data_IF_155551416560
#
_entry.id   IF_155551416560
#
_cell.length_a   1.000
_cell.length_b   1.000
_cell.length_c   1.000
_cell.angle_alpha   90.00
_cell.angle_beta   90.00
_cell.angle_gamma   90.00
#
_symmetry.space_group_name_H-M   'P 1'
#
loop_
_entity.id
_entity.type
_entity.pdbx_description
1 polymer ?
#
# COMPACT_ATOMS: atom_id res chain seq x y z
N UNK A 1 11.48 1.65 10.28
CA UNK A 1 10.73 0.62 9.46
C UNK A 1 10.59 0.66 8.02
N UNK A 2 10.18 -0.37 7.32
CA UNK A 2 9.71 0.36 5.47
C UNK A 2 8.34 -0.23 5.56
N UNK A 3 7.43 0.52 4.52
CA UNK A 3 5.70 -0.26 4.65
C UNK A 3 6.19 -1.36 3.87
N UNK A 4 5.08 -2.40 4.02
CA UNK A 4 5.65 -3.98 4.19
C UNK A 4 5.05 -3.52 2.76
N UNK A 5 3.44 -2.92 2.05
CA UNK A 5 3.07 -2.44 1.24
C UNK A 5 3.66 -1.83 0.00
N UNK A 6 4.29 -1.45 0.13
CA UNK A 6 5.50 -0.18 -0.66
C UNK A 6 5.57 -1.17 -2.27
N UNK A 7 5.99 -2.58 -2.06
CA UNK A 7 6.48 -2.90 -3.14
C UNK A 7 4.89 -3.68 -4.27
N UNK A 8 3.56 -3.26 -3.72
CA UNK A 8 2.46 -3.39 -4.44
C UNK A 8 1.87 -2.56 -4.59
N UNK A 9 2.06 -1.01 -3.77
CA UNK A 9 1.37 -0.11 -3.98
C UNK A 9 1.32 0.94 -5.36
N UNK A 10 0.07 0.48 -5.80
CA UNK A 10 0.39 1.34 -7.46
C UNK A 10 0.16 2.61 -7.23
N UNK A 11 -0.15 3.30 -6.20
CA UNK A 11 -0.04 5.00 -6.11
C UNK A 11 1.25 5.08 -6.39
N UNK A 12 2.16 4.62 -5.85
CA UNK A 12 3.76 4.59 -6.14
C UNK A 12 4.05 4.43 -7.43
N UNK A 13 4.04 3.13 -7.97
CA UNK A 13 3.84 2.43 -9.49
C UNK A 13 3.68 3.30 -10.79
N UNK A 14 1.77 4.15 -10.69
CA UNK A 14 1.47 4.13 -11.72
C UNK A 14 1.16 5.55 -11.36
N UNK A 15 0.16 5.67 -9.99
CA UNK A 15 -0.12 7.20 -10.16
C UNK A 15 0.83 8.68 -10.50
N UNK A 16 2.17 7.78 -10.14
CA UNK A 16 3.21 9.28 -10.16
C UNK A 16 4.37 9.11 -11.29
N UNK A 17 3.89 8.20 -12.34
CA UNK A 17 5.19 7.85 -12.78
C UNK A 17 5.53 9.32 -13.71
N UNK A 18 4.77 9.95 -14.13
CA UNK A 18 5.32 11.43 -14.67
C UNK A 18 5.52 12.01 -13.63
N UNK A 19 5.82 11.89 -12.51
CA UNK A 19 5.99 12.94 -11.34
C UNK A 19 7.34 12.17 -10.71
N UNK A 20 8.73 12.27 -11.08
CA UNK A 20 8.99 10.75 -10.39
C UNK A 20 10.02 12.27 -8.79
N UNK A 21 10.26 13.32 -8.86
CA UNK A 21 10.99 14.04 -7.75
C UNK A 21 9.64 13.32 -6.70
N UNK A 22 8.76 13.94 -7.25
CA UNK A 22 7.41 14.02 -6.40
C UNK A 22 7.02 13.10 -5.69
N UNK A 23 7.63 11.70 -6.49
CA UNK A 23 7.17 10.01 -5.72
C UNK A 23 8.15 9.77 -5.13
N UNK A 24 9.43 10.03 -5.33
CA UNK A 24 10.50 9.77 -4.76
C UNK A 24 10.40 10.59 -2.85
N UNK A 25 10.11 11.65 -2.87
CA UNK A 25 9.82 12.38 -1.68
C UNK A 25 8.41 11.72 -1.07
N UNK A 26 7.47 11.32 -1.44
CA UNK A 26 6.08 11.15 -0.67
C UNK A 26 6.97 9.62 -0.64
N UNK A 27 7.45 8.63 -0.98
CA UNK A 27 8.01 7.65 -0.83
C UNK A 27 8.93 7.54 0.43
N UNK A 28 9.86 8.54 0.22
CA UNK A 28 10.86 8.28 1.61
C UNK A 28 10.03 9.15 2.71
N UNK A 29 9.01 10.19 2.71
CA UNK A 29 8.22 10.16 3.84
C UNK A 29 7.04 9.67 4.06
N UNK A 30 6.47 9.01 3.34
CA UNK A 30 5.49 8.22 3.64
C UNK A 30 4.89 6.76 3.79
N UNK A 31 6.11 6.41 3.03
CA UNK A 31 6.45 5.04 3.08
C UNK A 31 7.73 4.18 3.99
N UNK A 32 8.78 5.08 4.02
CA UNK A 32 9.39 4.88 4.61
C UNK A 32 10.05 5.12 6.02
N UNK A 33 9.46 6.70 6.33
CA UNK A 33 9.33 7.21 7.27
C UNK A 33 7.87 6.73 8.57
N UNK A 34 7.13 7.64 7.85
CA UNK A 34 5.93 7.65 8.20
C UNK A 34 4.78 7.08 7.52
N UNK A 35 4.47 5.46 7.48
CA UNK A 35 3.87 4.97 6.65
C UNK A 35 2.89 4.91 7.66
N UNK A 36 2.94 4.91 9.18
CA UNK A 36 1.40 4.24 10.08
C UNK A 36 0.50 5.09 10.08
N UNK A 37 0.67 6.28 9.57
CA UNK A 37 -0.34 7.14 9.31
C UNK A 37 -1.18 6.85 8.00
N UNK A 38 -0.36 6.67 7.48
CA UNK A 38 -0.85 6.09 6.00
C UNK A 38 -2.18 5.24 5.75
N UNK A 39 -2.86 5.91 5.42
CA UNK A 39 -4.61 5.07 5.33
C UNK A 39 -4.55 4.14 4.63
N UNK A 40 -3.69 3.52 3.11
CA UNK A 40 -3.58 2.53 2.69
C UNK A 40 -3.19 1.49 3.55
N UNK A 41 -1.66 1.65 4.29
CA UNK A 41 -1.17 1.13 5.23
C UNK A 41 -2.33 0.33 6.87
N UNK A 42 -3.14 1.51 6.87
CA UNK A 42 -3.50 1.28 8.23
C UNK A 42 -4.68 0.52 7.57
N UNK A 43 -5.50 0.42 6.29
CA UNK A 43 -6.56 -0.07 5.51
C UNK A 43 -6.23 -2.09 5.22
N UNK A 44 -4.93 -1.93 4.89
CA UNK A 44 -4.20 -3.31 4.49
C UNK A 44 -3.90 -4.17 6.11
N UNK A 45 -3.52 -3.36 7.01
CA UNK A 45 -3.26 -4.05 8.58
C UNK A 45 -4.88 -4.31 9.51
N UNK A 46 -5.70 -3.50 8.62
CA UNK A 46 -7.26 -4.12 9.13
C UNK A 46 -7.98 -5.23 8.87
N UNK A 47 -7.49 -5.43 6.98
CA UNK A 47 -8.54 -6.46 6.55
C UNK A 47 -7.21 -7.79 6.62
N UNK A 48 -6.43 -7.40 6.93
CA UNK A 48 -5.27 -8.79 7.43
C UNK A 48 -5.71 -9.24 9.15
N UNK A 49 -5.99 -8.37 9.75
CA UNK A 49 -6.89 -8.77 10.42
C UNK A 49 -8.06 -8.94 10.99
N UNK A 50 -8.56 -8.88 9.83
CA UNK A 50 -10.50 -8.99 9.64
C UNK A 50 -11.06 -8.30 10.78
N UNK A 51 -10.86 -7.11 11.20
CA UNK A 51 -10.70 -6.05 12.03
C UNK A 51 -11.38 -4.84 11.21
N UNK A 52 -12.87 -4.66 10.93
CA UNK A 52 -13.48 -3.86 10.13
C UNK A 52 -13.09 -2.12 11.18
N UNK A 53 -12.37 -1.02 10.21
CA UNK A 53 -12.14 -0.30 11.20
C UNK A 53 -13.34 1.25 10.53
N UNK A 54 -13.75 1.87 11.38
CA UNK A 54 -15.15 2.86 10.81
C UNK A 54 -14.32 4.01 10.31
N UNK A 55 -14.89 4.33 8.91
CA UNK A 55 -14.06 5.31 8.26
C UNK A 55 -13.05 4.85 6.82
N UNK A 56 -13.18 3.78 6.82
CA UNK A 56 -12.99 3.68 5.24
C UNK A 56 -13.33 3.89 4.23
N UNK A 57 -13.18 4.67 3.25
CA UNK A 57 -13.67 4.59 2.09
C UNK A 57 -13.58 3.12 0.92
N UNK A 58 -14.47 2.96 0.92
CA UNK A 58 -14.76 1.97 0.12
C UNK A 58 -14.18 1.66 -1.02
N UNK A 59 -13.68 2.75 -1.62
CA UNK A 59 -12.73 2.94 -2.71
C UNK A 59 -11.20 2.42 -2.48
N UNK A 60 -10.86 2.43 -1.29
CA UNK A 60 -9.12 2.07 -0.80
C UNK A 60 -9.45 0.49 -0.74
N UNK A 61 -10.84 0.04 -0.26
CA UNK A 61 -10.75 -1.40 -0.01
C UNK A 61 -10.42 -2.22 -1.52
N UNK A 62 -11.23 -1.86 -2.65
CA UNK A 62 -10.74 -2.19 -3.76
C UNK A 62 -9.11 -2.30 -4.33
N UNK A 63 -8.69 -1.11 -4.19
CA UNK A 63 -7.47 -1.14 -4.41
C UNK A 63 -6.36 -1.72 -3.33
N UNK A 64 -7.00 -1.97 -2.05
CA UNK A 64 -5.58 -2.71 -1.11
C UNK A 64 -6.27 -4.31 -1.50
N UNK A 65 -7.23 -4.57 -1.74
CA UNK A 65 -7.74 -6.14 -2.18
C UNK A 65 -6.54 -6.60 -3.73
N UNK A 66 -6.18 -5.22 -4.60
CA UNK A 66 -4.65 -5.47 -5.55
C UNK A 66 -3.75 -5.34 -4.96
N UNK A 67 -3.58 -4.99 -4.00
CA UNK A 67 -1.99 -5.08 -2.82
C UNK A 67 -1.60 -6.50 -1.93
N UNK A 68 -2.54 -6.87 -1.89
CA UNK A 68 -3.36 -8.22 -1.05
C UNK A 68 -2.91 -8.87 -1.85
N UNK A 69 -3.25 -9.24 -3.42
CA UNK A 69 -3.54 -10.55 -4.13
C UNK A 69 -1.96 -9.97 -5.13
N UNK A 70 -1.25 -9.10 -4.89
CA UNK A 70 0.01 -8.61 -5.55
C UNK A 70 1.25 -9.45 -4.17
N UNK A 71 1.13 -9.21 -3.58
CA UNK A 71 2.31 -9.43 -2.07
C UNK A 71 1.82 -11.42 -2.53
N UNK A 72 0.51 -11.73 -1.93
CA UNK A 72 0.41 -13.33 -2.23
C UNK A 72 1.26 -13.69 -3.25
N UNK A 73 0.92 -13.52 -4.39
CA UNK A 73 1.52 -13.63 -5.71
C UNK A 73 3.33 -13.71 -5.87
N UNK A 74 3.62 -12.60 -4.86
CA UNK A 74 5.23 -12.41 -4.84
C UNK A 74 5.58 -13.31 -4.25
N UNK A 75 5.10 -14.12 -3.19
CA UNK A 75 5.10 -14.81 -2.03
C UNK A 75 4.95 -16.62 -2.32
N UNK A 76 3.87 -16.77 -3.79
CA UNK A 76 4.14 -18.21 -4.19
C UNK A 76 5.76 -18.56 -4.97
N UNK A 77 5.99 -19.49 -4.58
CA UNK A 77 7.52 -20.65 -5.43
C UNK A 77 6.71 -19.88 -6.97
N UNK A 78 8.06 -19.27 -7.68
CA UNK A 78 7.92 -19.56 -9.81
C UNK A 78 7.70 -20.67 -9.39
N UNK A 79 6.85 -21.06 -10.58
CA UNK A 79 6.89 -22.68 -11.00
C UNK A 79 7.78 -22.98 -12.23
#
# INVERSE_FOLDING_TARGET
>A
MACEIIACCRFISEKMDNMPMTSHYKKNRHCLNDYESCTRYLTYKSLKKKEMIEGFYLDDVDEIGSVINCLKRGSLPSV
#
